data_IF_009967775521
#
_entry.id   IF_009967775521
#
_cell.length_a   1.000
_cell.length_b   1.000
_cell.length_c   1.000
_cell.angle_alpha   90.00
_cell.angle_beta   90.00
_cell.angle_gamma   90.00
#
_symmetry.space_group_name_H-M   'P 1'
#
loop_
_entity.id
_entity.type
_entity.pdbx_description
1 polymer ?
#
# COMPACT_ATOMS: atom_id res chain seq x y z
N UNK A 1 -16.88 -8.03 5.74
CA UNK A 1 -16.30 -6.96 4.45
C UNK A 1 -14.69 -6.15 4.79
N UNK A 2 -13.79 -6.67 4.18
CA UNK A 2 -12.33 -6.20 4.69
C UNK A 2 -12.48 -4.61 3.89
N UNK A 3 -11.94 -3.54 4.09
CA UNK A 3 -11.73 -2.36 3.91
C UNK A 3 -10.10 -2.20 3.53
N UNK A 4 -9.56 -1.56 2.92
CA UNK A 4 -7.84 -1.89 2.51
C UNK A 4 -7.81 -0.54 1.93
N UNK A 5 -6.56 -0.07 2.88
CA UNK A 5 -6.66 1.57 2.34
C UNK A 5 -4.72 1.50 2.30
N UNK A 6 -4.53 1.99 1.52
CA UNK A 6 -3.02 2.74 1.07
C UNK A 6 -2.77 3.93 0.69
N UNK A 7 -1.98 4.21 1.78
CA UNK A 7 -1.24 5.63 1.92
C UNK A 7 -0.12 6.06 1.20
N UNK A 8 -0.03 6.94 0.36
CA UNK A 8 1.67 7.39 0.19
C UNK A 8 2.16 8.68 0.82
N UNK A 9 2.71 9.94 0.63
CA UNK A 9 2.71 10.69 0.65
C UNK A 9 3.70 11.00 -0.50
N UNK A 10 3.42 12.21 -1.43
CA UNK A 10 4.10 12.68 -2.55
C UNK A 10 4.79 13.93 -2.07
N UNK A 11 6.15 13.82 -2.33
CA UNK A 11 7.26 14.32 -1.77
C UNK A 11 7.37 15.90 -3.03
N UNK A 12 7.47 16.77 -2.96
CA UNK A 12 7.83 17.84 -3.81
C UNK A 12 8.75 17.47 -4.62
N UNK A 13 9.37 17.02 -4.37
CA UNK A 13 10.36 16.61 -5.58
C UNK A 13 10.07 15.26 -6.43
N UNK A 14 8.74 14.72 -6.12
CA UNK A 14 8.77 13.25 -6.62
C UNK A 14 7.41 13.98 -7.76
N UNK A 15 7.54 12.59 -8.51
CA UNK A 15 6.35 12.52 -9.72
C UNK A 15 5.23 11.77 -9.13
N UNK A 16 4.15 12.47 -9.05
CA UNK A 16 2.49 12.02 -8.74
C UNK A 16 2.41 10.54 -9.42
N UNK A 17 2.66 10.64 -10.73
CA UNK A 17 2.10 9.37 -11.11
C UNK A 17 3.11 8.35 -10.98
N UNK A 18 4.20 8.14 -10.91
CA UNK A 18 5.39 7.48 -10.10
C UNK A 18 5.05 6.83 -8.59
N UNK A 19 4.38 7.55 -7.48
CA UNK A 19 3.86 7.25 -6.41
C UNK A 19 2.91 6.32 -6.43
N UNK A 20 1.71 6.74 -7.67
CA UNK A 20 0.55 6.02 -7.92
C UNK A 20 0.90 4.82 -8.21
N UNK A 21 1.65 4.91 -9.51
CA UNK A 21 2.12 3.58 -10.36
C UNK A 21 2.82 2.62 -8.91
N UNK A 22 3.58 3.21 -7.77
CA UNK A 22 3.90 2.16 -6.78
C UNK A 22 2.87 1.70 -6.01
N UNK A 23 2.12 2.50 -5.99
CA UNK A 23 0.99 1.86 -5.38
C UNK A 23 0.28 0.92 -5.95
N UNK A 24 -0.19 1.10 -7.83
CA UNK A 24 -1.06 0.25 -8.14
C UNK A 24 -0.34 -0.84 -8.50
N UNK A 25 1.26 -0.94 -8.75
CA UNK A 25 2.10 -2.47 -8.57
C UNK A 25 1.46 -3.04 -7.48
N UNK A 26 1.32 -2.90 -6.22
CA UNK A 26 1.48 -3.81 -4.98
C UNK A 26 0.20 -3.91 -5.06
N UNK A 27 -1.02 -3.22 -5.36
CA UNK A 27 -2.26 -3.19 -5.09
C UNK A 27 -3.53 -2.65 -5.65
N UNK A 28 -4.78 -3.31 -6.47
CA UNK A 28 -5.89 -2.97 -7.18
C UNK A 28 -6.57 -2.14 -6.39
N UNK A 29 -6.74 -0.87 -6.24
CA UNK A 29 -7.81 0.01 -6.24
C UNK A 29 -8.78 0.03 -6.33
N UNK A 30 -10.27 0.61 -5.50
CA UNK A 30 -11.17 0.72 -6.21
C UNK A 30 -11.37 2.43 -6.52
N UNK A 31 -10.81 3.42 -6.10
CA UNK A 31 -10.74 5.14 -6.51
C UNK A 31 -9.10 5.62 -5.50
N UNK A 32 -8.70 6.42 -6.29
CA UNK A 32 -7.23 7.18 -5.61
C UNK A 32 -8.13 8.54 -5.55
N UNK A 33 -7.47 9.22 -4.35
CA UNK A 33 -7.77 10.82 -4.31
C UNK A 33 -6.31 11.32 -3.42
N UNK A 34 -6.75 12.86 -3.92
CA UNK A 34 -5.07 13.19 -2.70
C UNK A 34 -5.83 13.63 -1.61
N UNK A 35 -5.35 13.53 -0.46
CA UNK A 35 -5.72 14.38 0.39
C UNK A 35 -4.61 15.26 0.89
N UNK A 36 -4.44 16.80 1.26
CA UNK A 36 -3.72 17.39 1.51
C UNK A 36 -4.01 17.49 3.67
N UNK A 37 -2.78 17.57 3.94
CA UNK A 37 -3.05 17.53 5.65
C UNK A 37 -1.13 18.11 5.80
N UNK A 38 -1.50 18.67 6.94
CA UNK A 38 -0.11 19.43 7.31
C UNK A 38 0.97 19.86 6.58
N UNK A 39 0.17 20.87 5.31
CA UNK A 39 1.37 21.12 4.04
C UNK A 39 1.60 19.90 3.40
N UNK A 40 1.28 19.05 3.72
CA UNK A 40 1.95 17.63 2.57
C UNK A 40 0.92 16.85 1.83
N UNK A 41 1.22 16.41 0.58
CA UNK A 41 0.25 15.63 -0.27
C UNK A 41 0.46 14.35 -0.09
N UNK A 42 -0.93 13.55 -0.12
CA UNK A 42 -1.06 11.89 0.04
C UNK A 42 -1.87 12.08 -0.78
N UNK A 43 -1.31 10.48 -1.44
CA UNK A 43 -1.94 9.84 -2.71
C UNK A 43 -2.64 8.52 -1.40
N UNK A 44 -4.47 8.48 -1.10
CA UNK A 44 -4.99 7.28 -0.79
C UNK A 44 -5.68 6.38 -1.63
N UNK A 45 -5.68 5.10 -1.54
CA UNK A 45 -6.02 4.25 -2.29
C UNK A 45 -6.75 3.75 -1.62
N UNK A 46 -8.10 3.27 -1.72
CA UNK A 46 -9.09 2.36 -0.89
C UNK A 46 -9.34 1.73 -2.03
N UNK A 47 -9.82 0.19 -1.58
CA UNK A 47 -10.28 -0.58 -2.16
C UNK A 47 -11.52 -1.57 -0.85
N UNK A 48 -12.54 -2.09 -1.35
CA UNK A 48 -13.69 -3.26 -0.41
C UNK A 48 -12.94 -4.36 -1.25
N UNK A 49 -12.72 -5.73 -0.44
CA UNK A 49 -12.59 -6.77 -0.23
C UNK A 49 -11.64 -7.26 -0.87
N UNK A 50 -11.00 -8.54 -0.11
CA UNK A 50 -9.63 -8.91 -0.37
C UNK A 50 -8.58 -8.96 -1.16
N UNK A 51 -9.80 -8.99 -2.58
CA UNK A 51 -9.14 -9.29 -3.67
C UNK A 51 -8.72 -7.89 -4.58
N UNK A 52 -8.44 -6.76 -3.81
CA UNK A 52 -8.27 -5.54 -4.29
C UNK A 52 -6.04 -6.19 -3.90
N UNK A 53 -5.70 -6.79 -2.66
CA UNK A 53 -4.51 -7.37 -2.29
C UNK A 53 -3.81 -8.65 -3.15
N UNK A 54 -4.67 -9.11 -4.22
CA UNK A 54 -4.36 -10.00 -4.98
C UNK A 54 -2.87 -10.06 -5.54
N UNK A 55 -2.27 -8.78 -5.98
CA UNK A 55 -1.25 -8.21 -6.87
C UNK A 55 -0.06 -8.55 -5.46
N UNK A 56 0.03 -7.69 -4.09
CA UNK A 56 0.70 -7.93 -2.81
C UNK A 56 0.66 -9.38 -2.67
N UNK A 57 -0.70 -10.03 -2.27
CA UNK A 57 -0.73 -11.54 -2.30
C UNK A 57 0.38 -12.44 -3.27
N UNK A 58 -0.11 -12.12 -4.68
CA UNK A 58 1.76 -13.16 -5.74
C UNK A 58 2.72 -12.38 -5.47
N UNK A 59 3.42 -10.91 -5.28
CA UNK A 59 4.51 -10.33 -5.22
C UNK A 59 4.74 -11.47 -3.83
N UNK A 60 4.49 -11.25 -2.59
CA UNK A 60 4.91 -12.21 -1.70
C UNK A 60 5.44 -13.58 -1.53
N UNK A 61 4.77 -14.42 -2.18
CA UNK A 61 4.82 -15.94 -2.68
C UNK A 61 5.94 -15.77 -3.81
N UNK A 62 5.74 -14.57 -5.02
CA UNK A 62 6.96 -15.12 -6.10
C UNK A 62 8.44 -14.83 -5.40
N UNK A 63 8.91 -13.90 -4.27
CA UNK A 63 9.82 -13.42 -3.81
C UNK A 63 10.38 -14.05 -2.45
N UNK A 64 9.06 -15.25 -2.28
CA UNK A 64 9.42 -15.99 -1.18
C UNK A 64 9.70 -15.72 0.80
N UNK A 65 9.34 -14.16 0.44
CA UNK A 65 9.09 -13.78 1.95
C UNK A 65 8.04 -14.10 2.63
N UNK A 66 7.04 -14.75 2.62
CA UNK A 66 6.12 -14.81 3.62
C UNK A 66 6.66 -14.76 4.78
N UNK A 67 7.18 -15.26 4.93
CA UNK A 67 7.63 -15.78 6.75
C UNK A 67 7.99 -13.90 7.64
N UNK A 68 8.77 -13.39 6.60
CA UNK A 68 9.78 -11.85 6.98
C UNK A 68 8.17 -11.10 6.64
N UNK A 69 7.30 -11.58 5.65
CA UNK A 69 5.66 -10.57 6.13
C UNK A 69 4.83 -10.48 6.83
N UNK A 70 4.79 -12.03 7.41
CA UNK A 70 4.43 -12.16 8.68
C UNK A 70 4.62 -11.60 9.46
N UNK A 71 6.00 -11.99 9.94
CA UNK A 71 6.92 -11.20 11.37
C UNK A 71 6.21 -9.67 11.35
N UNK A 72 6.25 -8.51 10.10
CA UNK A 72 6.31 -7.47 9.76
C UNK A 72 4.75 -7.07 9.89
N UNK A 73 3.60 -7.83 9.68
CA UNK A 73 2.33 -7.18 9.53
C UNK A 73 1.56 -7.76 10.71
N UNK A 74 2.68 -8.83 11.55
CA UNK A 74 1.73 -9.13 13.22
C UNK A 74 2.33 -8.02 14.45
N UNK A 75 3.41 -6.96 13.60
CA UNK A 75 4.00 -6.26 14.63
C UNK A 75 3.13 -5.11 14.98
N UNK A 76 2.32 -4.97 14.06
CA UNK A 76 1.74 -3.29 14.54
C UNK A 76 -0.09 -3.89 13.65
N UNK A 77 -0.44 -5.35 14.26
CA UNK A 77 -1.46 -5.67 13.96
C UNK A 77 -2.51 -5.35 15.35
N UNK A 78 -3.57 -4.84 15.27
CA UNK A 78 -4.95 -4.72 16.41
C UNK A 78 -5.57 -6.13 16.50
N UNK A 79 -6.41 -6.01 16.83
CA UNK A 79 -7.73 -7.11 16.97
C UNK A 79 -8.21 -6.90 15.60
N UNK A 80 -8.88 -5.47 15.09
CA UNK A 80 -9.72 -4.81 14.10
C UNK A 80 -8.92 -4.74 13.05
N UNK A 81 -7.27 -4.38 12.78
CA UNK A 81 -6.69 -3.81 11.53
C UNK A 81 -5.40 -4.41 11.76
N UNK A 82 -4.51 -4.43 10.32
CA UNK A 82 -3.76 -5.37 10.29
C UNK A 82 -2.71 -3.57 9.56
N UNK A 83 -1.76 -3.22 9.86
CA UNK A 83 -0.79 -2.10 9.53
C UNK A 83 0.76 -2.31 9.22
N UNK A 84 1.27 -2.05 7.82
CA UNK A 84 2.49 -2.12 7.00
C UNK A 84 3.10 -1.23 6.96
N UNK A 85 4.29 -1.37 6.51
CA UNK A 85 4.89 -0.13 5.72
C UNK A 85 5.65 -1.19 4.38
N UNK A 86 5.54 -0.78 3.28
CA UNK A 86 6.64 -0.80 1.99
C UNK A 86 7.28 -0.06 1.65
N UNK A 87 8.59 -0.38 1.58
CA UNK A 87 9.74 0.95 0.67
C UNK A 87 8.59 1.21 -0.69
N UNK A 88 8.25 2.43 -0.79
CA UNK A 88 7.73 3.13 -1.75
C UNK A 88 8.49 2.81 -3.03
N UNK A 89 9.82 2.99 -3.17
CA UNK A 89 10.63 2.95 -4.53
C UNK A 89 11.01 1.86 -4.86
N UNK A 90 11.18 0.27 -3.94
CA UNK A 90 11.19 -1.18 -4.43
C UNK A 90 9.74 -1.06 -5.28
N UNK A 91 8.26 -0.53 -4.36
CA UNK A 91 6.91 -0.76 -5.31
C UNK A 91 6.78 -0.51 -6.57
N UNK A 92 7.81 0.60 -6.43
CA UNK A 92 7.67 1.75 -8.11
C UNK A 92 8.63 0.48 -9.04
N UNK A 93 9.36 0.12 -8.62
CA UNK A 93 10.10 -1.13 -10.07
C UNK A 93 9.56 -2.22 -9.97
#
# INVERSE_FOLDING_TARGET
>A
MIKVTVEAEVKPTEDMEKVKQAITNVFTPDNIRIDERFGKKFLVAEAKGAESLAKLHALLRREQILDAARKMMKRWSSQDRVIFFLNKQVAYV
#
